data_IF_800984620824
#
_entry.id   IF_800984620824
#
_cell.length_a   1.000
_cell.length_b   1.000
_cell.length_c   1.000
_cell.angle_alpha   90.00
_cell.angle_beta   90.00
_cell.angle_gamma   90.00
#
_symmetry.space_group_name_H-M   'P 1'
#
loop_
_entity.id
_entity.type
_entity.pdbx_description
1 polymer ?
#
# COMPACT_ATOMS: atom_id res chain seq x y z
N UNK A 1 21.81 33.42 21.48
CA UNK A 1 20.20 33.96 21.23
C UNK A 1 19.69 33.26 23.17
N UNK A 2 20.34 32.72 23.79
CA UNK A 2 19.81 32.52 25.28
C UNK A 2 19.20 33.95 26.05
N UNK A 3 19.78 34.55 25.64
CA UNK A 3 19.03 35.87 26.16
C UNK A 3 18.10 36.83 25.58
N UNK A 4 16.99 37.03 26.17
CA UNK A 4 16.48 38.48 25.88
C UNK A 4 15.70 39.01 26.38
N UNK A 5 15.44 40.36 25.85
CA UNK A 5 14.95 41.10 27.26
C UNK A 5 13.13 41.45 26.48
N UNK A 6 12.63 41.23 27.59
CA UNK A 6 11.27 41.66 28.28
C UNK A 6 10.71 42.18 28.78
N UNK A 7 9.96 43.25 28.36
CA UNK A 7 9.31 44.05 29.08
C UNK A 7 10.43 45.13 30.26
N UNK A 8 11.77 45.41 29.30
CA UNK A 8 13.16 45.81 30.32
C UNK A 8 13.58 44.80 31.06
N UNK A 9 13.52 43.73 31.27
CA UNK A 9 14.16 42.79 31.50
C UNK A 9 15.01 41.91 30.74
N UNK A 10 15.92 41.36 31.20
CA UNK A 10 16.67 40.58 31.15
C UNK A 10 16.14 38.84 31.38
N UNK A 11 15.51 38.08 30.13
CA UNK A 11 15.55 36.95 30.53
C UNK A 11 16.02 35.91 29.70
N UNK A 12 16.03 34.72 30.26
CA UNK A 12 16.69 33.63 29.57
C UNK A 12 15.58 32.59 29.01
N UNK A 13 15.65 32.27 27.81
CA UNK A 13 15.39 31.62 26.59
C UNK A 13 14.85 30.14 27.29
N UNK A 14 13.66 29.33 27.87
CA UNK A 14 13.70 28.19 27.86
C UNK A 14 14.40 27.72 26.18
N UNK A 15 15.42 26.40 26.55
CA UNK A 15 15.99 25.39 25.85
C UNK A 15 15.47 24.00 25.59
N UNK A 16 14.66 23.72 26.61
CA UNK A 16 14.15 22.27 26.50
C UNK A 16 13.42 22.26 25.48
N UNK A 17 13.60 21.20 24.46
CA UNK A 17 12.65 20.83 23.72
C UNK A 17 11.40 20.61 23.97
N UNK A 18 10.42 20.89 22.72
CA UNK A 18 9.30 20.48 23.15
C UNK A 18 8.83 19.12 22.90
N UNK A 19 7.56 18.64 23.18
CA UNK A 19 7.30 16.99 23.09
C UNK A 19 7.03 16.87 21.68
N UNK A 20 7.46 15.76 21.24
CA UNK A 20 8.12 15.29 19.29
C UNK A 20 6.07 15.70 19.46
N UNK A 21 5.19 14.86 19.69
CA UNK A 21 3.68 14.96 19.67
C UNK A 21 3.14 16.29 18.99
N UNK A 22 4.08 17.79 19.57
CA UNK A 22 3.58 18.85 19.47
C UNK A 22 3.93 19.00 17.70
N UNK A 23 5.13 18.58 17.17
CA UNK A 23 5.56 18.78 15.63
C UNK A 23 4.51 17.64 14.91
N UNK A 24 4.21 16.96 15.78
CA UNK A 24 3.20 15.62 14.39
C UNK A 24 1.83 16.52 14.62
N UNK A 25 1.07 17.45 15.45
CA UNK A 25 0.26 17.31 15.62
C UNK A 25 -0.37 18.50 14.64
N UNK A 26 0.96 18.92 13.84
CA UNK A 26 0.07 20.14 12.63
C UNK A 26 1.56 20.13 11.74
N UNK A 27 2.06 19.26 11.37
CA UNK A 27 3.08 19.06 9.93
C UNK A 27 2.46 18.80 8.99
N UNK A 28 1.23 18.26 8.93
CA UNK A 28 0.84 18.26 7.66
C UNK A 28 -0.11 19.86 7.45
N UNK A 29 0.15 20.51 8.53
CA UNK A 29 -0.34 21.92 7.92
C UNK A 29 1.00 22.56 7.19
N UNK A 30 2.02 22.54 8.26
CA UNK A 30 3.47 22.77 7.66
C UNK A 30 3.55 22.34 6.28
N UNK A 31 3.03 21.59 5.57
CA UNK A 31 3.54 21.05 4.60
C UNK A 31 2.95 21.65 3.46
N UNK A 32 1.14 22.36 3.61
CA UNK A 32 0.62 23.04 2.86
C UNK A 32 1.76 24.40 2.09
N UNK A 33 2.58 24.81 3.39
CA UNK A 33 3.10 25.89 2.99
C UNK A 33 4.76 26.00 3.03
N UNK A 34 5.75 25.00 2.39
CA UNK A 34 6.45 24.05 3.00
C UNK A 34 7.86 25.29 2.67
N UNK A 35 7.67 26.22 1.94
CA UNK A 35 8.72 27.18 1.61
C UNK A 35 8.59 28.74 2.38
N UNK A 36 7.17 28.71 3.57
CA UNK A 36 7.06 29.71 3.72
C UNK A 36 8.04 30.00 5.12
N UNK A 37 9.00 30.99 4.83
CA UNK A 37 10.08 31.61 6.19
C UNK A 37 9.42 32.32 7.39
N UNK A 38 8.80 32.61 7.10
CA UNK A 38 8.63 33.94 8.31
C UNK A 38 7.59 32.79 9.37
N UNK A 39 6.47 32.30 8.90
CA UNK A 39 5.25 31.71 9.96
C UNK A 39 5.01 30.63 9.54
N UNK A 40 4.53 30.03 9.96
CA UNK A 40 4.34 28.79 9.87
C UNK A 40 3.61 28.04 9.00
N UNK A 41 2.52 28.72 8.30
CA UNK A 41 2.29 28.82 7.37
C UNK A 41 1.05 29.80 7.18
N UNK A 42 0.67 30.06 5.46
CA UNK A 42 -0.07 30.94 4.86
C UNK A 42 -1.51 30.37 4.80
N UNK A 43 -2.51 31.40 4.89
CA UNK A 43 -3.53 30.96 4.87
C UNK A 43 -4.25 30.55 3.86
N UNK A 44 -4.06 31.61 2.50
CA UNK A 44 -4.08 30.99 1.67
C UNK A 44 -3.59 29.53 0.56
N UNK A 45 -2.79 28.66 1.60
CA UNK A 45 -2.35 27.63 1.18
C UNK A 45 -3.31 25.99 1.77
N UNK A 46 -3.36 26.95 2.86
CA UNK A 46 -4.28 26.06 4.29
C UNK A 46 -6.05 26.11 3.48
N UNK A 47 -6.50 27.27 2.99
CA UNK A 47 -7.57 27.41 2.21
C UNK A 47 -7.79 26.23 1.12
N UNK A 48 -6.92 26.41 0.21
CA UNK A 48 -6.54 25.03 -0.80
C UNK A 48 -6.60 23.83 -0.46
N UNK A 49 -5.84 23.42 0.63
CA UNK A 49 -5.36 22.19 0.71
C UNK A 49 -6.31 21.31 1.63
N UNK A 50 -6.61 22.57 2.91
CA UNK A 50 -7.14 21.33 3.94
C UNK A 50 -8.84 21.89 4.08
N UNK A 51 -9.37 20.68 4.69
CA UNK A 51 -8.50 19.74 5.43
C UNK A 51 -8.25 18.85 4.73
N UNK A 52 -7.24 17.56 5.01
CA UNK A 52 -7.22 16.69 4.54
C UNK A 52 -7.81 15.48 4.32
N UNK A 53 -8.10 15.24 2.89
CA UNK A 53 -8.88 14.55 2.36
C UNK A 53 -8.90 13.19 2.56
N UNK A 54 -8.22 12.44 2.86
CA UNK A 54 -7.64 11.22 3.37
C UNK A 54 -6.51 10.90 3.96
N UNK A 55 -6.36 10.23 5.60
CA UNK A 55 -5.45 10.02 6.09
C UNK A 55 -5.54 8.76 6.87
N UNK A 56 -4.47 8.75 6.59
CA UNK A 56 -4.58 6.63 6.38
C UNK A 56 -2.93 6.60 7.68
N UNK A 57 -3.50 5.44 8.24
CA UNK A 57 -2.26 4.53 9.48
C UNK A 57 -2.87 3.75 10.55
N UNK A 58 -1.88 3.61 11.40
CA UNK A 58 -2.29 2.44 11.97
C UNK A 58 -3.14 2.82 12.97
N UNK A 59 -4.03 1.78 13.53
CA UNK A 59 -4.89 1.83 14.74
C UNK A 59 -4.60 2.29 15.96
N UNK A 60 -3.04 2.38 16.05
CA UNK A 60 -2.26 2.36 16.90
C UNK A 60 -1.94 3.99 17.86
N UNK A 61 -2.70 4.79 16.46
CA UNK A 61 -2.18 5.95 16.60
C UNK A 61 -3.48 6.94 16.50
N UNK A 62 -4.60 5.99 17.11
CA UNK A 62 -5.82 6.84 17.24
C UNK A 62 -6.09 7.42 18.42
N UNK A 63 -5.22 6.92 19.45
CA UNK A 63 -5.82 7.39 21.23
C UNK A 63 -4.54 8.86 21.55
N UNK A 64 -3.60 8.93 20.41
CA UNK A 64 -2.25 9.46 20.67
C UNK A 64 -2.21 10.77 19.61
N UNK A 65 -1.86 10.42 18.28
CA UNK A 65 -1.21 11.44 17.75
C UNK A 65 -2.81 11.78 16.80
N UNK A 66 -3.51 10.70 16.70
CA UNK A 66 -4.74 11.65 16.23
C UNK A 66 -6.03 12.31 16.79
N UNK A 67 -5.81 12.35 18.20
CA UNK A 67 -6.19 13.00 19.19
C UNK A 67 -5.63 14.44 19.18
N UNK A 68 -4.44 14.64 19.51
CA UNK A 68 -4.01 15.47 19.56
C UNK A 68 -4.07 16.22 18.56
N UNK A 69 -4.33 15.43 17.23
CA UNK A 69 -3.65 16.47 16.09
C UNK A 69 -4.87 17.30 15.94
N UNK A 70 -6.42 16.82 16.59
CA UNK A 70 -7.64 17.31 16.56
C UNK A 70 -7.72 18.33 17.60
N UNK A 71 -6.71 18.08 18.99
CA UNK A 71 -6.90 18.79 19.42
C UNK A 71 -6.35 20.45 19.38
N UNK A 72 -5.04 20.11 18.65
CA UNK A 72 -3.68 21.13 18.26
C UNK A 72 -4.73 22.14 17.13
N UNK A 73 -5.56 21.47 16.32
CA UNK A 73 -6.49 22.29 14.90
C UNK A 73 -7.72 23.35 15.86
N UNK A 74 -8.10 22.21 16.77
CA UNK A 74 -9.25 23.65 17.56
C UNK A 74 -8.52 24.60 18.66
N UNK A 75 -6.87 24.50 19.00
CA UNK A 75 -6.33 25.36 19.69
C UNK A 75 -6.04 26.34 18.86
N UNK A 76 -5.50 26.13 17.68
CA UNK A 76 -5.14 27.13 16.71
C UNK A 76 -6.33 27.70 16.22
N UNK A 77 -7.09 27.64 16.05
CA UNK A 77 -8.55 28.12 15.95
C UNK A 77 -9.16 28.84 16.50
N UNK A 78 -9.15 28.77 18.26
CA UNK A 78 -9.59 29.49 18.98
C UNK A 78 -9.54 30.65 18.86
N UNK A 79 -9.97 31.21 18.71
CA UNK A 79 -10.37 32.99 18.24
C UNK A 79 -9.70 33.48 16.94
N UNK A 80 -8.99 32.87 16.64
CA UNK A 80 -8.33 32.94 15.25
C UNK A 80 -9.18 32.90 13.62
N UNK A 81 -9.56 33.95 13.65
CA UNK A 81 -10.33 34.72 12.21
C UNK A 81 -9.48 34.14 11.00
N UNK A 82 -8.07 34.05 11.24
CA UNK A 82 -7.73 33.75 9.84
C UNK A 82 -7.15 31.65 9.77
N UNK A 83 -7.56 31.11 10.44
CA UNK A 83 -7.33 29.78 10.81
C UNK A 83 -9.08 29.32 11.68
N UNK A 84 -9.12 28.42 10.72
CA UNK A 84 -10.24 28.16 11.25
C UNK A 84 -10.87 27.02 10.41
N UNK A 85 -9.84 25.62 11.36
CA UNK A 85 -10.58 24.19 10.68
C UNK A 85 -9.83 23.59 12.10
N UNK A 86 -11.11 23.03 12.39
CA UNK A 86 -11.73 21.98 13.47
C UNK A 86 -10.90 20.36 13.58
N UNK A 87 -11.64 20.02 12.36
CA UNK A 87 -11.28 18.79 11.77
C UNK A 87 -10.20 19.09 10.67
N UNK A 88 -8.86 18.02 11.16
CA UNK A 88 -7.76 18.18 10.17
C UNK A 88 -8.20 17.14 9.06
N UNK A 89 -9.13 16.09 9.27
CA UNK A 89 -8.80 15.24 8.43
C UNK A 89 -10.23 14.98 8.12
N UNK A 90 -10.75 15.01 6.68
CA UNK A 90 -11.57 14.41 6.21
C UNK A 90 -12.30 13.60 6.19
N UNK A 91 -11.28 12.01 6.12
CA UNK A 91 -11.78 10.84 6.07
C UNK A 91 -10.53 10.28 6.53
N UNK A 92 -10.79 9.15 7.93
CA UNK A 92 -9.72 8.16 8.05
C UNK A 92 -9.98 7.07 7.85
N UNK A 93 -8.56 6.62 7.52
CA UNK A 93 -8.40 5.00 7.31
C UNK A 93 -7.75 3.79 8.57
N UNK A 94 -7.94 3.52 9.09
CA UNK A 94 -7.23 2.66 10.44
C UNK A 94 -6.65 1.70 9.94
N UNK A 95 -5.24 1.44 9.50
CA UNK A 95 -5.11 -0.21 8.92
C UNK A 95 -4.42 -0.67 10.36
N UNK A 96 -4.52 -1.84 9.82
CA UNK A 96 -4.27 -3.04 11.00
C UNK A 96 -2.45 -3.38 11.03
N UNK A 97 -2.38 -3.95 11.82
CA UNK A 97 -0.99 -4.77 12.21
C UNK A 97 -0.27 -5.09 11.65
N UNK A 98 1.31 -5.32 11.13
CA UNK A 98 1.85 -6.68 10.69
C UNK A 98 2.23 -7.54 11.83
N UNK A 99 2.07 -8.52 11.86
CA UNK A 99 2.38 -9.28 13.20
C UNK A 99 3.02 -10.68 12.99
N UNK A 100 4.05 -11.06 13.53
CA UNK A 100 4.78 -12.33 13.64
C UNK A 100 4.55 -12.78 14.72
N UNK A 101 5.03 -14.49 14.87
CA UNK A 101 5.18 -14.51 15.77
C UNK A 101 6.30 -14.24 16.57
N UNK A 102 6.35 -15.27 18.13
CA UNK A 102 7.36 -14.65 18.96
C UNK A 102 7.84 -15.93 19.11
N UNK A 103 9.26 -15.54 19.58
CA UNK A 103 10.14 -16.80 19.89
C UNK A 103 11.17 -16.85 21.10
N UNK A 104 11.31 -17.38 21.83
CA UNK A 104 12.01 -17.52 22.89
C UNK A 104 12.36 -18.94 23.09
N UNK A 105 14.22 -18.75 23.68
CA UNK A 105 15.04 -19.54 23.72
C UNK A 105 14.64 -20.25 25.37
N UNK A 106 15.30 -21.31 25.70
CA UNK A 106 15.34 -22.27 26.85
C UNK A 106 14.89 -21.31 28.04
N UNK A 107 16.18 -20.14 28.03
CA UNK A 107 16.27 -19.36 29.12
C UNK A 107 15.48 -18.45 28.89
N UNK A 108 14.11 -18.03 28.01
CA UNK A 108 13.50 -17.06 28.43
C UNK A 108 13.77 -16.17 27.31
N UNK A 109 14.92 -15.85 27.00
CA UNK A 109 15.37 -15.35 25.95
C UNK A 109 14.79 -14.60 24.72
N UNK A 110 14.05 -13.70 24.52
CA UNK A 110 13.54 -13.07 23.19
C UNK A 110 14.72 -13.79 21.94
N UNK A 111 14.19 -13.87 20.68
CA UNK A 111 14.97 -14.70 19.40
C UNK A 111 14.43 -13.94 18.74
N UNK A 112 15.35 -13.43 17.62
CA UNK A 112 14.76 -12.88 15.93
C UNK A 112 14.17 -14.05 15.51
N UNK A 113 13.51 -13.86 14.18
CA UNK A 113 13.10 -15.22 13.29
C UNK A 113 14.27 -15.46 12.58
N UNK A 114 15.76 -15.05 12.33
CA UNK A 114 16.76 -15.11 11.64
C UNK A 114 17.12 -16.19 12.53
N UNK A 115 17.60 -16.48 13.82
CA UNK A 115 17.50 -17.33 14.72
C UNK A 115 17.13 -18.52 14.91
N UNK A 116 15.82 -18.62 14.28
CA UNK A 116 15.29 -20.18 14.44
C UNK A 116 14.75 -20.41 13.17
N UNK A 117 14.80 -21.57 12.93
CA UNK A 117 14.42 -22.61 11.82
C UNK A 117 13.50 -23.77 12.25
N UNK A 118 12.41 -24.03 11.24
CA UNK A 118 11.66 -24.93 11.75
C UNK A 118 12.32 -26.21 11.00
N UNK A 119 12.69 -27.40 12.32
CA UNK A 119 12.89 -28.79 11.48
C UNK A 119 11.59 -29.82 12.45
N UNK A 120 11.18 -30.54 10.77
CA UNK A 120 10.09 -30.96 11.15
C UNK A 120 8.77 -30.42 11.67
N UNK A 121 8.43 -30.69 13.01
CA UNK A 121 7.25 -30.08 13.20
C UNK A 121 7.58 -29.32 14.93
N UNK A 122 9.09 -29.12 15.24
CA UNK A 122 9.79 -28.24 15.53
C UNK A 122 10.20 -26.86 15.51
N UNK A 123 10.27 -26.23 16.24
CA UNK A 123 11.11 -24.65 15.86
C UNK A 123 12.45 -24.90 16.57
N UNK A 124 13.63 -24.91 16.47
CA UNK A 124 15.00 -24.93 17.11
C UNK A 124 15.98 -23.96 16.84
N UNK A 125 17.03 -23.27 17.59
CA UNK A 125 17.51 -22.43 17.17
C UNK A 125 18.89 -22.73 15.70
N UNK A 126 18.79 -21.58 14.93
CA UNK A 126 19.66 -22.30 13.75
C UNK A 126 21.18 -22.42 14.18
N UNK A 127 21.40 -22.06 14.70
CA UNK A 127 22.91 -22.01 15.78
C UNK A 127 23.17 -23.59 16.23
N UNK A 128 22.09 -23.89 16.68
CA UNK A 128 22.18 -25.30 17.87
C UNK A 128 20.89 -26.12 17.25
N UNK A 129 21.03 -26.86 16.70
CA UNK A 129 19.65 -27.35 16.27
C UNK A 129 18.87 -28.49 17.25
N UNK A 130 19.98 -28.91 18.41
CA UNK A 130 19.90 -29.43 19.49
C UNK A 130 18.76 -28.40 20.63
N UNK A 131 18.61 -27.25 20.94
CA UNK A 131 18.11 -26.49 21.34
C UNK A 131 16.17 -26.04 20.68
N UNK A 132 15.56 -26.83 21.63
CA UNK A 132 14.25 -26.09 20.78
C UNK A 132 13.96 -24.80 21.43
N UNK A 133 12.98 -24.08 20.53
CA UNK A 133 12.84 -22.92 20.58
C UNK A 133 10.81 -22.65 20.91
N UNK A 134 10.61 -22.26 21.62
CA UNK A 134 9.30 -21.79 22.26
C UNK A 134 8.50 -21.04 21.51
N UNK A 135 7.51 -21.38 20.75
CA UNK A 135 6.84 -20.42 20.36
C UNK A 135 5.66 -19.67 20.67
N UNK A 136 5.29 -18.63 20.50
CA UNK A 136 4.65 -17.60 20.99
C UNK A 136 3.41 -17.01 20.39
N UNK A 137 2.42 -16.22 20.79
CA UNK A 137 1.59 -16.06 20.05
C UNK A 137 2.01 -15.02 19.09
N UNK A 138 1.43 -14.36 17.91
CA UNK A 138 1.67 -13.68 16.62
C UNK A 138 1.27 -12.13 17.13
N UNK A 139 1.81 -11.52 16.98
CA UNK A 139 1.23 -10.16 17.98
C UNK A 139 2.48 -9.13 16.80
N UNK A 140 1.88 -7.61 16.99
CA UNK A 140 2.44 -6.87 16.23
C UNK A 140 4.02 -7.00 16.33
N UNK A 141 4.56 -6.18 15.47
CA UNK A 141 6.15 -6.20 15.31
C UNK A 141 7.07 -5.57 16.12
N UNK A 142 7.71 -5.70 17.26
CA UNK A 142 8.76 -4.70 18.00
C UNK A 142 9.94 -4.70 18.26
N UNK A 143 10.42 -3.77 18.63
CA UNK A 143 12.19 -4.44 18.52
C UNK A 143 11.94 -5.39 19.72
N UNK A 144 11.24 -4.78 20.70
CA UNK A 144 11.88 -5.58 22.59
C UNK A 144 11.35 -7.20 22.29
N UNK A 145 10.49 -7.91 21.36
CA UNK A 145 9.96 -8.66 21.55
C UNK A 145 11.16 -9.28 20.39
N UNK A 146 11.80 -8.80 19.40
CA UNK A 146 12.30 -8.92 18.22
C UNK A 146 11.49 -10.24 17.03
N UNK A 147 10.44 -9.57 17.13
CA UNK A 147 9.96 -10.30 16.38
C UNK A 147 9.89 -9.50 15.40
N UNK A 148 10.69 -8.95 14.42
CA UNK A 148 10.30 -7.78 13.66
C UNK A 148 11.39 -8.50 12.31
N UNK A 149 10.81 -8.35 10.94
CA UNK A 149 11.49 -8.58 9.38
C UNK A 149 11.79 -7.30 9.38
N UNK A 150 13.09 -7.38 8.58
CA UNK A 150 13.50 -6.56 8.04
C UNK A 150 13.23 -6.04 6.57
N UNK A 151 12.49 -4.89 6.25
CA UNK A 151 12.35 -4.69 5.20
C UNK A 151 13.15 -4.87 3.77
N UNK A 152 14.47 -4.35 4.33
CA UNK A 152 15.52 -4.23 3.49
C UNK A 152 15.92 -5.61 2.86
N UNK A 153 16.19 -6.62 4.30
CA UNK A 153 16.34 -7.99 3.80
C UNK A 153 15.52 -8.59 2.54
N UNK A 154 14.06 -8.64 3.31
CA UNK A 154 12.79 -9.43 2.07
C UNK A 154 12.88 -8.33 0.88
N UNK A 155 13.12 -6.72 0.58
CA UNK A 155 13.15 -6.39 -0.71
C UNK A 155 14.08 -6.94 -1.46
N UNK A 156 15.56 -7.06 -0.83
CA UNK A 156 16.24 -7.94 -1.19
C UNK A 156 16.01 -8.90 -1.92
N UNK A 157 15.61 -9.95 -1.62
CA UNK A 157 15.02 -10.91 -1.43
C UNK A 157 14.36 -11.63 -2.74
N UNK A 158 13.02 -10.90 -2.81
CA UNK A 158 11.98 -10.84 -2.95
C UNK A 158 10.96 -10.21 -4.37
N UNK A 159 12.00 -9.07 -3.73
CA UNK A 159 11.12 -7.59 -4.40
C UNK A 159 10.12 -7.11 -3.93
N UNK A 160 10.38 -5.47 -4.25
CA UNK A 160 8.97 -4.75 -3.33
C UNK A 160 8.04 -4.74 -3.68
N UNK A 161 7.68 -5.38 -4.72
CA UNK A 161 6.36 -5.65 -5.45
C UNK A 161 5.63 -6.68 -4.65
N UNK A 162 6.79 -7.71 -5.04
CA UNK A 162 5.90 -9.32 -3.86
C UNK A 162 5.69 -9.21 -2.33
N UNK A 163 6.24 -8.18 -2.07
CA UNK A 163 5.97 -7.89 -0.29
C UNK A 163 4.55 -6.54 -0.40
N UNK A 164 4.27 -5.99 -1.74
CA UNK A 164 3.33 -5.04 -1.38
C UNK A 164 2.19 -6.37 -1.97
N UNK A 165 2.13 -6.79 -2.59
CA UNK A 165 1.22 -7.89 -3.19
C UNK A 165 0.72 -8.71 -2.08
N UNK A 166 1.79 -9.33 -0.80
CA UNK A 166 1.74 -10.17 0.17
C UNK A 166 0.95 -9.76 1.20
N UNK A 167 1.31 -8.32 1.74
CA UNK A 167 0.85 -7.37 2.50
C UNK A 167 -0.77 -7.29 2.52
N UNK A 168 -1.09 -6.64 0.93
CA UNK A 168 -2.04 -6.33 0.84
C UNK A 168 -3.34 -7.98 0.05
N UNK A 169 -3.11 -9.29 0.38
CA UNK A 169 -3.52 -9.59 -0.10
C UNK A 169 -4.34 -11.24 0.41
N UNK A 170 -4.03 -10.88 1.95
CA UNK A 170 -4.85 -11.82 2.89
C UNK A 170 -5.65 -11.53 2.93
N UNK A 171 -5.99 -9.87 3.79
CA UNK A 171 -7.16 -9.93 4.30
C UNK A 171 -7.45 -8.05 4.23
N UNK A 172 -8.62 -7.67 4.52
CA UNK A 172 -8.52 -6.60 4.28
C UNK A 172 -7.69 -5.50 4.83
N UNK A 173 -7.16 -4.71 4.13
CA UNK A 173 -6.37 -3.81 5.19
C UNK A 173 -6.88 -3.00 6.34
N UNK A 174 -7.71 -3.09 6.96
CA UNK A 174 -8.18 -2.81 8.35
C UNK A 174 -7.89 -3.95 9.39
N UNK A 175 -7.52 -5.20 8.75
CA UNK A 175 -7.38 -6.21 9.66
C UNK A 175 -5.33 -6.41 9.76
N UNK A 176 -5.13 -7.03 10.73
CA UNK A 176 -4.04 -6.95 11.08
C UNK A 176 -3.64 -8.54 9.81
N UNK A 177 -2.21 -8.20 9.12
CA UNK A 177 -1.44 -8.97 8.76
C UNK A 177 -0.63 -10.21 9.84
N UNK A 178 -0.83 -11.77 9.52
CA UNK A 178 0.23 -12.22 10.42
C UNK A 178 1.09 -12.69 8.85
N UNK A 179 1.99 -12.42 9.15
CA UNK A 179 3.69 -12.75 8.53
C UNK A 179 3.53 -14.01 8.56
N UNK A 180 3.67 -14.25 7.06
CA UNK A 180 3.66 -15.84 6.52
C UNK A 180 4.91 -16.05 5.86
N UNK A 181 6.10 -16.92 5.77
CA UNK A 181 7.27 -17.27 4.71
C UNK A 181 6.29 -18.24 3.63
N UNK A 182 5.29 -18.83 4.23
CA UNK A 182 4.48 -19.39 2.43
C UNK A 182 3.77 -18.37 1.64
N UNK A 183 3.41 -17.63 2.54
CA UNK A 183 2.59 -16.23 1.74
C UNK A 183 3.47 -15.67 1.22
N UNK A 184 4.69 -14.97 1.45
CA UNK A 184 5.65 -14.23 1.09
C UNK A 184 6.06 -14.79 -0.67
N UNK A 185 6.50 -16.11 0.02
CA UNK A 185 6.93 -16.92 -1.17
C UNK A 185 5.89 -17.25 -3.11
N UNK A 186 4.47 -17.19 -2.63
CA UNK A 186 3.36 -17.38 -3.17
C UNK A 186 3.28 -16.03 -3.66
N UNK A 187 3.67 -14.76 -3.18
CA UNK A 187 3.45 -13.64 -3.67
C UNK A 187 4.73 -13.46 -4.85
N UNK A 188 5.43 -13.92 -4.31
CA UNK A 188 7.23 -14.01 -5.29
C UNK A 188 6.72 -14.30 -6.90
N UNK A 189 6.06 -15.75 -6.42
CA UNK A 189 5.93 -17.05 -7.49
C UNK A 189 5.01 -16.38 -8.74
N UNK A 190 3.99 -15.95 -7.81
CA UNK A 190 2.69 -14.70 -8.59
C UNK A 190 3.74 -13.80 -9.59
N UNK A 191 4.15 -13.24 -8.99
CA UNK A 191 5.00 -12.27 -9.92
C UNK A 191 5.84 -12.49 -11.19
N UNK A 192 6.23 -14.06 -10.59
CA UNK A 192 7.06 -14.39 -11.79
C UNK A 192 6.44 -15.15 -13.05
N UNK A 193 4.64 -15.56 -12.25
CA UNK A 193 4.27 -16.18 -13.27
C UNK A 193 3.76 -14.98 -14.37
N UNK A 194 3.25 -13.85 -13.73
CA UNK A 194 2.81 -12.79 -14.50
C UNK A 194 4.39 -12.22 -15.01
N UNK A 195 5.26 -12.28 -14.79
CA UNK A 195 6.44 -12.54 -15.76
C UNK A 195 6.58 -12.92 -17.20
N UNK A 196 6.66 -14.55 -16.73
CA UNK A 196 6.59 -15.42 -17.45
C UNK A 196 5.39 -14.91 -18.68
N UNK A 197 3.91 -14.70 -18.37
CA UNK A 197 3.00 -14.01 -18.98
C UNK A 197 3.53 -12.90 -19.96
N UNK A 198 3.52 -12.05 -19.36
CA UNK A 198 4.46 -10.91 -19.87
C UNK A 198 5.12 -10.69 -20.94
N UNK A 199 6.24 -11.77 -21.38
CA UNK A 199 6.93 -11.96 -21.90
C UNK A 199 6.12 -12.74 -23.51
N UNK A 200 5.25 -14.21 -22.58
CA UNK A 200 4.20 -14.34 -23.89
C UNK A 200 3.74 -13.16 -24.88
N UNK A 201 3.33 -11.93 -23.89
CA UNK A 201 2.38 -11.19 -24.91
C UNK A 201 2.88 -10.72 -25.22
N UNK A 202 4.08 -10.24 -25.00
CA UNK A 202 4.97 -8.85 -25.62
C UNK A 202 5.45 -10.02 -27.08
N UNK A 203 5.56 -10.55 -26.88
CA UNK A 203 5.81 -11.45 -28.46
C UNK A 203 5.10 -11.70 -29.06
N UNK A 204 3.50 -11.66 -28.58
CA UNK A 204 2.43 -11.63 -29.76
C UNK A 204 1.52 -10.01 -29.90
N UNK A 205 2.04 -8.83 -28.89
CA UNK A 205 1.93 -8.14 -29.57
C UNK A 205 2.86 -7.37 -31.10
N UNK A 206 3.79 -8.19 -30.89
CA UNK A 206 4.23 -7.58 -32.22
C UNK A 206 4.07 -8.31 -33.53
N UNK A 207 2.95 -9.14 -33.55
CA UNK A 207 2.87 -9.62 -34.24
C UNK A 207 1.09 -9.48 -34.85
N UNK A 208 0.85 -8.57 -33.83
CA UNK A 208 -0.87 -8.44 -33.85
C UNK A 208 -1.22 -7.44 -34.82
N UNK A 209 -2.39 -7.14 -35.23
CA UNK A 209 -2.87 -6.13 -36.18
C UNK A 209 -3.82 -4.87 -34.95
N UNK A 210 -2.84 -4.11 -34.63
CA UNK A 210 -3.66 -3.25 -33.90
C UNK A 210 -4.57 -2.05 -34.78
N UNK A 211 -4.78 -2.21 -35.44
CA UNK A 211 -6.06 -1.81 -35.85
C UNK A 211 -7.69 -2.12 -36.06
N UNK A 212 -7.51 -3.24 -35.38
CA UNK A 212 -8.65 -4.55 -35.31
C UNK A 212 -8.72 -4.35 -34.07
N UNK A 213 -10.53 -4.85 -33.55
CA UNK A 213 -10.96 -4.22 -32.33
C UNK A 213 -11.34 -5.85 -32.31
N UNK A 214 -10.77 -7.00 -30.82
CA UNK A 214 -11.49 -7.79 -30.82
C UNK A 214 -12.53 -7.59 -29.61
N UNK A 215 -13.93 -7.55 -29.70
CA UNK A 215 -14.99 -7.43 -28.73
C UNK A 215 -14.75 -8.03 -27.94
N UNK A 216 -14.07 -9.20 -27.45
CA UNK A 216 -14.17 -9.90 -26.50
C UNK A 216 -13.24 -9.43 -25.28
N UNK A 217 -12.34 -9.07 -25.60
CA UNK A 217 -11.24 -8.28 -24.71
C UNK A 217 -11.48 -7.25 -24.28
N UNK A 218 -12.02 -6.23 -25.11
CA UNK A 218 -12.39 -5.36 -24.95
C UNK A 218 -13.67 -4.99 -23.89
N UNK A 219 -14.33 -6.05 -23.81
CA UNK A 219 -15.43 -6.13 -22.61
C UNK A 219 -14.87 -6.90 -21.16
N UNK A 220 -14.02 -7.74 -22.02
CA UNK A 220 -13.30 -8.04 -20.25
C UNK A 220 -11.94 -6.73 -19.72
N UNK A 221 -11.53 -6.17 -20.18
CA UNK A 221 -10.73 -5.11 -20.48
C UNK A 221 -11.37 -4.42 -19.57
N UNK A 222 -12.40 -3.80 -20.44
CA UNK A 222 -13.76 -2.95 -19.16
C UNK A 222 -14.12 -3.04 -17.89
N UNK A 223 -14.47 -4.29 -18.18
CA UNK A 223 -15.08 -4.89 -16.85
C UNK A 223 -13.80 -4.72 -15.63
N UNK A 224 -12.67 -5.27 -16.20
CA UNK A 224 -11.69 -5.25 -14.80
C UNK A 224 -11.21 -3.76 -14.60
N UNK A 225 -11.51 -2.90 -15.16
CA UNK A 225 -11.16 -1.45 -15.33
C UNK A 225 -11.84 -1.27 -13.74
N UNK A 226 -13.11 -1.80 -14.46
CA UNK A 226 -14.21 -0.83 -13.13
C UNK A 226 -14.10 -1.54 -12.01
N UNK A 227 -13.72 -2.97 -11.74
CA UNK A 227 -13.49 -3.65 -10.48
C UNK A 227 -13.01 -3.36 -9.64
N UNK A 228 -11.63 -3.21 -10.68
CA UNK A 228 -10.44 -2.47 -9.49
C UNK A 228 -10.70 -0.91 -9.42
N UNK A 229 -11.00 -0.03 -10.13
CA UNK A 229 -11.57 1.13 -9.87
C UNK A 229 -12.52 1.06 -8.90
N UNK A 230 -13.34 0.55 -8.60
CA UNK A 230 -14.20 0.37 -7.74
C UNK A 230 -13.93 0.11 -6.62
N UNK A 231 -12.94 -1.37 -6.28
CA UNK A 231 -12.07 -1.82 -5.46
C UNK A 231 -11.33 -0.56 -4.84
N UNK A 232 -10.29 0.14 -5.47
CA UNK A 232 -9.83 1.09 -5.60
C UNK A 232 -9.83 2.00 -4.44
N UNK A 233 -11.32 2.68 -4.86
CA UNK A 233 -12.18 3.35 -3.76
C UNK A 233 -12.66 3.77 -2.38
N UNK A 234 -12.61 2.14 -2.22
CA UNK A 234 -13.16 1.38 -1.20
C UNK A 234 -12.24 0.57 -0.27
N UNK A 235 -11.21 0.78 -0.79
CA UNK A 235 -9.70 0.43 -0.25
C UNK A 235 -9.56 -1.08 0.00
N UNK A 236 -10.70 -2.08 -1.00
CA UNK A 236 -10.64 -3.50 -0.94
C UNK A 236 -9.59 -4.17 -1.92
N UNK A 237 -7.73 -3.47 -0.79
CA UNK A 237 -7.32 -4.19 -1.94
C UNK A 237 -7.21 -5.49 -1.81
N UNK A 238 -7.50 -6.17 -0.87
CA UNK A 238 -7.34 -8.02 -1.24
C UNK A 238 -8.17 -8.72 -2.52
N UNK A 239 -9.48 -7.76 -2.60
CA UNK A 239 -10.31 -8.16 -3.91
C UNK A 239 -9.27 -7.65 -5.25
N UNK A 240 -8.98 -6.56 -4.84
CA UNK A 240 -8.16 -6.19 -6.50
C UNK A 240 -6.86 -7.28 -6.34
N UNK A 241 -6.24 -7.82 -5.51
CA UNK A 241 -5.64 -8.66 -5.93
C UNK A 241 -6.25 -9.92 -6.75
N UNK A 242 -7.42 -10.49 -6.33
CA UNK A 242 -8.09 -11.77 -6.53
C UNK A 242 -8.85 -11.03 -7.95
N UNK A 243 -8.69 -9.89 -8.22
CA UNK A 243 -8.99 -9.52 -9.81
C UNK A 243 -7.90 -9.49 -10.27
N UNK A 244 -6.79 -9.54 -9.83
CA UNK A 244 -5.80 -9.44 -10.80
C UNK A 244 -5.24 -10.97 -10.92
N UNK A 245 -5.50 -11.98 -10.10
CA UNK A 245 -5.80 -13.59 -10.15
C UNK A 245 -6.14 -13.88 -11.13
N UNK A 246 -7.66 -13.50 -11.15
CA UNK A 246 -8.70 -13.46 -12.37
C UNK A 246 -8.13 -13.29 -13.59
N UNK A 247 -7.71 -11.96 -13.97
CA UNK A 247 -7.29 -11.43 -15.29
C UNK A 247 -6.35 -12.19 -15.72
N UNK A 248 -4.87 -12.87 -15.06
CA UNK A 248 -3.64 -13.76 -15.00
C UNK A 248 -4.31 -15.16 -16.28
N UNK A 249 -5.37 -16.01 -15.35
CA UNK A 249 -5.67 -16.47 -15.67
C UNK A 249 -6.98 -16.13 -17.06
N UNK A 250 -7.68 -15.47 -16.77
CA UNK A 250 -8.21 -15.00 -18.22
C UNK A 250 -7.28 -14.78 -19.32
N UNK A 251 -5.99 -13.57 -19.32
CA UNK A 251 -5.30 -13.65 -20.24
C UNK A 251 -4.69 -15.10 -20.58
N UNK A 252 -4.22 -16.01 -20.02
CA UNK A 252 -3.31 -16.79 -20.34
C UNK A 252 -4.62 -17.88 -21.44
N UNK A 253 -5.61 -18.02 -20.67
CA UNK A 253 -6.56 -18.40 -21.88
C UNK A 253 -6.84 -17.98 -23.03
N UNK A 254 -6.96 -16.50 -23.25
CA UNK A 254 -7.19 -15.86 -24.28
C UNK A 254 -6.06 -16.22 -25.22
N UNK A 255 -4.76 -15.84 -24.89
CA UNK A 255 -3.91 -15.68 -25.89
C UNK A 255 -3.38 -17.39 -26.56
N UNK A 256 -4.11 -18.15 -25.53
CA UNK A 256 -3.70 -19.66 -26.17
C UNK A 256 -4.77 -20.19 -27.00
N UNK A 257 -6.29 -19.44 -26.79
CA UNK A 257 -6.88 -19.97 -28.36
C UNK A 257 -6.82 -18.78 -29.15
N UNK A 258 -6.57 -17.44 -29.31
CA UNK A 258 -6.61 -16.86 -30.16
C UNK A 258 -5.53 -16.88 -31.03
N UNK A 259 -5.19 -17.06 -32.79
CA UNK A 259 -4.18 -17.03 -32.88
C UNK A 259 -3.90 -15.50 -33.73
N UNK A 260 -4.99 -14.95 -33.58
CA UNK A 260 -4.93 -13.61 -34.89
C UNK A 260 -5.22 -12.58 -33.49
N UNK A 261 -4.15 -12.11 -32.86
CA UNK A 261 -4.75 -11.23 -31.90
C UNK A 261 -4.95 -10.08 -32.01
N UNK A 262 -5.95 -9.24 -32.02
CA UNK A 262 -6.63 -7.88 -32.08
C UNK A 262 -6.58 -7.20 -31.20
N UNK A 263 -5.59 -6.04 -31.18
CA UNK A 263 -5.57 -4.97 -30.32
C UNK A 263 -5.39 -4.63 -28.95
N UNK A 264 -4.70 -6.51 -28.79
CA UNK A 264 -3.72 -7.60 -27.67
C UNK A 264 -3.45 -5.67 -26.53
N UNK A 265 -2.19 -4.98 -27.15
CA UNK A 265 -1.43 -4.36 -26.28
C UNK A 265 -1.94 -3.23 -26.23
N UNK A 266 -3.35 -2.33 -27.03
CA UNK A 266 -3.75 -1.58 -25.80
C UNK A 266 -4.53 -1.76 -24.85
N UNK A 267 -5.38 -3.45 -24.54
CA UNK A 267 -5.90 -3.97 -23.96
C UNK A 267 -4.98 -4.10 -22.57
N UNK A 268 -3.90 -4.66 -22.49
CA UNK A 268 -3.08 -5.25 -21.79
C UNK A 268 -2.28 -3.79 -21.29
N UNK A 269 -1.97 -2.59 -21.81
CA UNK A 269 -1.57 -1.71 -21.02
C UNK A 269 -2.56 -0.95 -20.05
N UNK A 270 -3.77 -1.31 -20.77
CA UNK A 270 -4.90 -0.37 -19.79
C UNK A 270 -4.75 -1.48 -18.52
N UNK A 271 -4.75 -2.78 -18.62
CA UNK A 271 -4.64 -4.05 -17.43
C UNK A 271 -3.32 -3.68 -16.32
N UNK A 272 -1.87 -3.29 -17.08
CA UNK A 272 -1.19 -3.12 -16.45
C UNK A 272 -1.17 -1.84 -15.25
N UNK A 273 -1.56 -1.04 -15.83
CA UNK A 273 -1.74 0.43 -15.49
C UNK A 273 -2.94 0.06 -14.05
N UNK A 274 -3.88 -0.33 -14.42
CA UNK A 274 -4.53 -1.08 -13.17
C UNK A 274 -4.37 -1.92 -12.18
N UNK A 275 -2.91 -2.94 -12.59
CA UNK A 275 -1.94 -3.64 -11.45
C UNK A 275 -1.48 -2.33 -10.68
N UNK A 276 -0.54 -1.01 -11.36
CA UNK A 276 0.33 -0.34 -11.34
C UNK A 276 0.61 0.02 -9.35
N UNK A 277 -1.34 0.08 -8.56
CA UNK A 277 -0.96 0.46 -7.14
C UNK A 277 -0.63 -0.70 -6.52
N UNK A 278 -0.95 -2.08 -6.96
CA UNK A 278 -0.44 -3.17 -6.08
C UNK A 278 1.09 -3.41 -6.34
N UNK A 279 1.63 -3.38 -7.27
CA UNK A 279 2.86 -3.86 -7.84
C UNK A 279 3.19 -2.94 -8.86
N UNK A 280 3.26 -1.56 -8.83
CA UNK A 280 4.24 -0.53 -9.79
C UNK A 280 5.42 -0.80 -10.31
N UNK A 281 6.40 -1.45 -9.13
CA UNK A 281 7.66 -2.01 -10.44
C UNK A 281 7.53 -2.99 -11.85
N UNK A 282 6.71 -3.88 -11.48
CA UNK A 282 6.36 -4.70 -12.41
C UNK A 282 5.83 -3.93 -13.23
N UNK A 283 4.31 -3.21 -13.08
CA UNK A 283 3.89 -2.74 -14.12
C UNK A 283 4.61 -1.91 -14.95
N UNK A 284 5.53 -0.90 -14.14
CA UNK A 284 6.07 0.21 -14.88
C UNK A 284 7.39 -0.42 -16.11
N UNK A 285 7.88 -1.53 -15.54
CA UNK A 285 8.71 -2.38 -16.58
C UNK A 285 7.93 -3.15 -17.67
N UNK A 286 6.98 -3.37 -17.21
CA UNK A 286 6.17 -4.05 -18.73
C UNK A 286 5.47 -3.01 -19.66
N UNK A 287 5.41 -1.69 -18.90
CA UNK A 287 5.16 -0.84 -20.06
C UNK A 287 6.34 -0.31 -20.80
N UNK A 288 7.12 -0.01 -20.13
CA UNK A 288 8.82 0.68 -20.89
C UNK A 288 8.45 -0.53 -22.18
N UNK A 289 8.67 -1.79 -21.75
CA UNK A 289 9.43 -2.64 -22.74
C UNK A 289 8.10 -2.62 -23.76
N UNK A 290 6.74 -2.27 -23.86
CA UNK A 290 5.52 -2.25 -24.88
C UNK A 290 6.39 -1.19 -25.26
N UNK A 291 7.03 -0.08 -25.18
CA UNK A 291 7.35 1.48 -25.63
C UNK A 291 6.31 2.34 -24.88
N UNK A 292 5.60 2.57 -23.68
CA UNK A 292 5.45 3.48 -23.39
C UNK A 292 6.44 4.44 -22.33
N UNK A 293 6.46 5.31 -22.16
CA UNK A 293 7.44 6.34 -22.07
C UNK A 293 6.68 7.13 -20.99
N UNK A 294 5.42 7.40 -21.42
CA UNK A 294 4.92 8.26 -20.92
C UNK A 294 3.96 8.13 -19.21
N UNK A 295 3.57 8.97 -18.55
CA UNK A 295 3.13 8.88 -17.48
C UNK A 295 2.25 8.16 -17.78
N UNK A 296 1.49 7.23 -16.41
CA UNK A 296 0.37 6.30 -16.26
C UNK A 296 -0.68 7.47 -16.45
N UNK A 297 -1.54 6.95 -17.11
CA UNK A 297 -3.03 7.65 -16.76
C UNK A 297 -4.08 6.28 -15.94
N UNK A 298 -4.77 6.47 -15.23
CA UNK A 298 -5.51 5.77 -15.32
C UNK A 298 -6.90 5.17 -16.31
N UNK A 299 -6.92 4.50 -16.94
CA UNK A 299 -7.85 3.86 -17.84
C UNK A 299 -9.23 4.13 -17.72
N UNK A 300 -9.97 4.93 -18.73
CA UNK A 300 -11.86 4.94 -18.79
C UNK A 300 -11.77 3.65 -19.22
N UNK A 301 -13.41 3.61 -19.14
CA UNK A 301 -14.01 2.33 -19.27
C UNK A 301 -15.06 2.81 -19.69
N UNK A 302 -15.37 1.65 -20.75
CA UNK A 302 -17.29 1.82 -21.57
C UNK A 302 -18.41 1.28 -20.71
N UNK A 303 -18.93 2.08 -20.32
CA UNK A 303 -20.10 1.43 -19.44
C UNK A 303 -21.05 0.54 -20.15
N UNK A 304 -20.99 0.90 -21.46
CA UNK A 304 -21.78 0.10 -22.19
C UNK A 304 -21.50 -1.51 -22.57
N UNK A 305 -20.31 -1.39 -22.37
CA UNK A 305 -19.12 -2.80 -22.41
C UNK A 305 -19.52 -3.30 -20.91
N UNK A 306 -19.61 -2.75 -19.61
CA UNK A 306 -20.05 -3.26 -18.39
C UNK A 306 -21.38 -4.71 -18.66
N UNK A 307 -22.19 -4.17 -19.36
CA UNK A 307 -23.44 -4.61 -19.40
C UNK A 307 -23.18 -6.43 -19.78
N UNK A 308 -23.48 -6.86 -19.77
CA UNK A 308 -22.92 -8.79 -20.73
C UNK A 308 -24.01 -9.18 -20.40
N UNK A 309 -24.10 -10.42 -20.90
CA UNK A 309 -25.25 -11.48 -20.88
C UNK A 309 -24.86 -12.54 -19.24
N UNK A 310 -23.58 -12.21 -19.07
CA UNK A 310 -23.01 -12.99 -18.02
C UNK A 310 -23.28 -12.27 -16.47
N UNK A 311 -23.40 -11.11 -16.33
CA UNK A 311 -23.74 -10.35 -15.43
C UNK A 311 -24.36 -11.01 -14.11
N UNK A 312 -24.93 -11.74 -15.00
CA UNK A 312 -26.70 -12.14 -13.92
C UNK A 312 -26.25 -12.97 -13.14
N UNK A 313 -24.98 -13.91 -13.42
CA UNK A 313 -24.63 -14.58 -12.37
C UNK A 313 -23.87 -13.81 -11.02
N UNK A 314 -23.76 -12.57 -10.98
CA UNK A 314 -23.02 -12.15 -9.89
C UNK A 314 -24.15 -11.48 -8.70
N UNK A 315 -24.83 -11.81 -9.27
CA UNK A 315 -26.32 -11.48 -8.00
C UNK A 315 -26.04 -12.34 -7.09
N UNK A 316 -25.46 -13.82 -7.32
CA UNK A 316 -25.71 -14.52 -6.52
C UNK A 316 -24.93 -14.25 -5.10
N UNK A 317 -24.73 -14.18 -5.37
CA UNK A 317 -23.67 -14.06 -4.41
C UNK A 317 -24.18 -13.24 -3.30
N UNK A 318 -25.11 -12.89 -3.55
CA UNK A 318 -25.12 -13.09 -2.27
C UNK A 318 -24.79 -13.37 -1.25
#
# INVERSE_FOLDING_TARGET
LEEVLLMGEKMTRETDTLDTFVCSSWYYIRFCSPNEKNYGFKKDDIDYWMPVDQYIGGVEHAILHLLYSRFFMRAISYQNKNFNINEPFESLFTQGMVCHETYKDENQNWLTPNEVVKKGNKFVKKDKPDEIVKVGPSESMSKSKKNVIDPEFIINNYGADAVRLFILSDSPPEKDVQWSEQGMLSSYKFIQKLWTLHLKIKDKVSKEDEKLVDREIETFTNQTIAKISNNLEKFNYNVIIANMYETYNYLIKYIQKNKNLKNLKDNYKKILICFSPVIPHFASECLEELGETDNMVWPNFDTTLLESEDISYVIQXX
#
